data_IF_349434351897
#
_entry.id   IF_349434351897
#
_cell.length_a   1.000
_cell.length_b   1.000
_cell.length_c   1.000
_cell.angle_alpha   90.00
_cell.angle_beta   90.00
_cell.angle_gamma   90.00
#
_symmetry.space_group_name_H-M   'P 1'
#
loop_
_entity.id
_entity.type
_entity.pdbx_description
1 polymer ?
#
# COMPACT_ATOMS: atom_id res chain seq x y z
N UNK A 1 0.08 42.97 -14.77
CA UNK A 1 -0.57 42.58 -13.37
C UNK A 1 -0.59 40.81 -13.85
N UNK A 2 -0.02 40.06 -13.44
CA UNK A 2 -0.45 38.76 -13.60
C UNK A 2 -0.82 37.90 -12.35
N UNK A 3 -2.30 37.70 -12.66
CA UNK A 3 -3.12 36.71 -12.10
C UNK A 3 -2.53 34.88 -12.53
N UNK A 4 -1.40 34.82 -12.67
CA UNK A 4 -0.89 33.80 -13.21
C UNK A 4 -0.15 31.96 -12.44
N UNK A 5 -0.77 32.43 -10.93
CA UNK A 5 -0.44 31.36 -10.13
C UNK A 5 -1.58 29.97 -10.41
N UNK A 6 -0.70 29.32 -10.51
CA UNK A 6 -1.40 28.05 -10.82
C UNK A 6 -1.56 27.42 -9.15
N UNK A 7 -3.28 27.26 -8.52
CA UNK A 7 -3.44 26.78 -7.23
C UNK A 7 -2.95 25.42 -7.30
N UNK A 8 -2.39 24.46 -7.92
CA UNK A 8 -2.01 23.43 -7.89
C UNK A 8 -0.08 23.71 -7.19
N UNK A 9 0.03 24.25 -7.40
CA UNK A 9 1.53 24.60 -7.32
C UNK A 9 2.13 24.50 -5.75
N UNK A 10 0.90 25.67 -4.62
CA UNK A 10 1.05 25.39 -3.07
C UNK A 10 0.86 24.30 -2.99
N UNK A 11 0.12 23.39 -3.46
CA UNK A 11 -0.82 22.44 -2.88
C UNK A 11 0.46 21.04 -2.80
N UNK A 12 1.03 21.18 -4.48
CA UNK A 12 2.44 20.50 -4.38
C UNK A 12 3.20 20.47 -3.80
N UNK A 13 4.00 21.76 -3.46
CA UNK A 13 4.75 21.79 -2.49
C UNK A 13 4.95 21.58 -1.33
N UNK A 14 3.03 21.90 -0.42
CA UNK A 14 2.94 21.55 0.36
C UNK A 14 2.78 19.92 0.78
N UNK A 15 2.40 18.96 -0.27
CA UNK A 15 2.35 17.80 -0.19
C UNK A 15 3.88 17.20 0.10
N UNK A 16 4.97 17.55 -1.21
CA UNK A 16 6.38 17.22 -0.83
C UNK A 16 7.07 17.68 0.49
N UNK A 17 6.86 18.57 1.36
CA UNK A 17 7.45 18.36 2.25
C UNK A 17 6.90 17.86 3.28
N UNK A 18 5.39 17.66 3.41
CA UNK A 18 4.71 16.49 3.96
C UNK A 18 5.30 15.31 3.74
N UNK A 19 5.51 15.03 2.63
CA UNK A 19 6.17 13.36 2.35
C UNK A 19 7.15 13.25 3.00
N UNK A 20 8.66 14.41 2.67
CA UNK A 20 9.84 14.08 3.15
C UNK A 20 9.57 14.15 5.03
N UNK A 21 9.27 14.54 5.43
CA UNK A 21 8.28 14.87 6.82
C UNK A 21 7.71 13.49 7.59
N UNK A 22 6.99 12.40 6.60
CA UNK A 22 6.32 11.75 7.24
C UNK A 22 7.36 10.66 6.55
N UNK A 23 8.21 10.39 5.45
CA UNK A 23 9.21 8.94 5.29
C UNK A 23 10.34 9.71 6.31
N UNK A 24 10.65 10.40 7.30
CA UNK A 24 11.81 10.76 8.01
C UNK A 24 12.75 10.83 6.93
N UNK A 25 12.77 11.76 5.98
CA UNK A 25 13.66 12.03 5.08
C UNK A 25 13.59 13.24 4.23
N UNK A 26 14.71 14.03 4.22
CA UNK A 26 14.68 15.61 4.23
C UNK A 26 15.25 16.00 2.43
N UNK A 27 15.95 14.88 2.40
CA UNK A 27 16.53 14.58 0.89
C UNK A 27 15.75 13.84 -0.11
N UNK A 28 14.50 13.90 0.51
CA UNK A 28 13.24 12.78 -0.76
C UNK A 28 13.06 13.64 -1.44
N UNK A 29 13.41 13.07 -2.81
CA UNK A 29 12.65 13.75 -4.25
C UNK A 29 11.47 13.70 -4.82
N UNK A 30 10.88 14.55 -4.80
CA UNK A 30 9.24 14.27 -4.68
C UNK A 30 8.64 15.11 -5.83
N UNK A 31 8.29 14.11 -7.38
CA UNK A 31 7.85 14.47 -8.45
C UNK A 31 6.93 14.27 -8.74
N UNK A 32 6.16 14.80 -9.55
CA UNK A 32 4.72 15.06 -10.30
C UNK A 32 4.84 14.59 -11.98
N UNK A 33 3.73 13.61 -12.14
CA UNK A 33 4.01 13.19 -13.84
C UNK A 33 2.82 12.90 -14.00
N UNK A 34 2.08 12.59 -15.59
CA UNK A 34 1.24 11.98 -15.93
C UNK A 34 1.48 10.71 -16.06
N UNK A 35 2.65 10.16 -16.01
CA UNK A 35 3.09 8.59 -15.97
C UNK A 35 2.64 7.71 -14.34
N UNK A 36 2.55 6.57 -14.89
CA UNK A 36 2.10 6.10 -13.54
C UNK A 36 3.11 6.20 -12.09
N UNK A 37 2.66 6.52 -11.38
CA UNK A 37 3.34 6.49 -9.74
C UNK A 37 4.42 5.40 -9.61
N UNK A 38 5.42 5.83 -8.72
CA UNK A 38 6.34 5.03 -8.47
C UNK A 38 7.23 5.48 -7.38
N UNK A 39 8.19 3.96 -6.79
CA UNK A 39 8.79 4.96 -5.87
C UNK A 39 10.41 4.16 -6.25
N UNK A 40 11.62 5.05 -6.11
CA UNK A 40 12.93 4.57 -6.31
C UNK A 40 13.48 4.78 -4.85
N UNK A 41 14.88 4.46 -5.36
CA UNK A 41 15.54 4.74 -3.90
C UNK A 41 16.07 6.18 -3.78
N UNK A 42 15.86 7.21 -4.49
CA UNK A 42 16.38 8.28 -4.77
C UNK A 42 14.95 9.23 -4.98
N UNK A 43 13.92 8.95 -4.79
CA UNK A 43 12.85 10.01 -4.54
C UNK A 43 11.38 9.36 -5.40
N UNK A 44 10.44 9.72 -5.17
CA UNK A 44 8.66 9.09 -5.33
C UNK A 44 8.40 10.36 -6.39
N UNK A 45 7.42 9.14 -7.53
CA UNK A 45 7.00 10.16 -8.26
C UNK A 45 5.43 9.85 -7.81
N UNK A 46 4.82 11.15 -8.38
CA UNK A 46 3.46 11.15 -7.42
C UNK A 46 2.43 11.80 -8.89
N UNK A 47 1.20 11.37 -8.63
CA UNK A 47 0.39 11.65 -9.57
C UNK A 47 0.12 13.02 -9.46
N UNK A 48 -0.23 13.36 -11.51
CA UNK A 48 0.14 14.99 -11.10
C UNK A 48 -1.28 15.62 -10.94
N UNK A 49 -1.05 16.59 -10.19
CA UNK A 49 -2.48 17.58 -9.83
C UNK A 49 -2.99 18.43 -10.62
N UNK A 50 -3.95 18.62 -11.76
CA UNK A 50 -4.34 20.05 -12.77
C UNK A 50 -4.54 20.62 -11.64
N UNK A 51 -4.78 22.07 -12.50
CA UNK A 51 -5.05 23.71 -12.34
C UNK A 51 -6.80 23.53 -12.08
N UNK A 52 -7.42 22.29 -11.59
CA UNK A 52 -8.91 21.83 -11.62
C UNK A 52 -8.75 21.94 -9.75
N UNK A 53 -7.54 20.77 -9.76
CA UNK A 53 -7.52 20.57 -8.22
C UNK A 53 -8.97 19.82 -7.71
N UNK A 54 -9.55 18.54 -8.84
CA UNK A 54 -10.36 17.77 -8.11
C UNK A 54 -10.35 16.98 -7.12
N UNK A 55 -11.78 17.29 -5.81
CA UNK A 55 -11.08 15.92 -5.00
C UNK A 55 -10.39 15.24 -4.94
N UNK A 56 -10.84 14.51 -6.27
CA UNK A 56 -10.32 12.81 -6.53
C UNK A 56 -8.67 13.26 -6.99
N UNK A 57 -8.30 14.25 -8.05
CA UNK A 57 -6.82 14.26 -8.11
C UNK A 57 -6.12 14.31 -6.86
N UNK A 58 -6.83 15.66 -5.71
CA UNK A 58 -5.82 15.68 -4.44
C UNK A 58 -6.00 14.35 -3.84
N UNK A 59 -7.29 13.70 -3.36
CA UNK A 59 -6.89 12.85 -2.40
C UNK A 59 -6.27 11.18 -3.14
N UNK A 60 -6.27 11.05 -4.51
CA UNK A 60 -5.57 10.64 -5.08
C UNK A 60 -3.82 10.51 -4.68
N UNK A 61 -3.17 11.87 -5.44
CA UNK A 61 -1.65 12.37 -4.83
C UNK A 61 -1.56 11.95 -3.68
N UNK A 62 -2.29 12.31 -2.33
CA UNK A 62 -2.27 12.32 -1.02
C UNK A 62 -1.69 11.08 -0.66
N UNK A 63 -3.14 10.01 -1.17
CA UNK A 63 -2.49 8.63 -0.84
C UNK A 63 -1.85 7.77 -1.54
N UNK A 64 -1.18 8.47 -2.68
CA UNK A 64 0.23 7.86 -3.02
C UNK A 64 1.06 8.39 -2.67
N UNK A 65 1.10 9.47 -2.10
CA UNK A 65 2.13 9.63 -1.20
C UNK A 65 2.46 9.60 0.11
N UNK A 66 0.89 9.46 1.25
CA UNK A 66 1.03 8.77 2.20
C UNK A 66 1.91 7.53 1.92
N UNK A 67 1.59 6.44 1.11
CA UNK A 67 1.73 4.90 1.08
C UNK A 67 3.06 4.98 0.44
N UNK A 68 3.70 5.80 -0.44
CA UNK A 68 5.25 5.76 -0.35
C UNK A 68 5.83 6.40 0.29
N UNK A 69 5.92 7.13 1.63
CA UNK A 69 6.72 8.25 2.67
C UNK A 69 6.58 6.74 3.58
N UNK A 70 5.36 6.67 3.95
CA UNK A 70 5.28 5.57 5.17
C UNK A 70 5.83 4.08 4.95
N UNK A 71 6.03 3.83 3.33
CA UNK A 71 6.88 2.66 2.91
C UNK A 71 8.43 2.91 3.18
N UNK A 72 8.77 4.08 2.81
CA UNK A 72 9.93 4.64 3.27
C UNK A 72 10.78 4.44 4.42
N UNK A 73 9.81 4.85 4.85
CA UNK A 73 10.47 5.33 6.59
C UNK A 73 10.28 3.84 7.16
N UNK A 74 9.11 2.73 7.14
CA UNK A 74 8.82 1.37 7.85
C UNK A 74 9.77 0.37 7.20
N UNK A 75 9.76 0.81 6.14
CA UNK A 75 10.65 -0.70 5.07
C UNK A 75 12.13 -0.25 5.54
N UNK A 76 12.47 -1.64 5.77
CA UNK A 76 14.14 -1.03 5.41
C UNK A 76 14.50 -2.80 4.30
N UNK A 77 15.69 -2.48 3.41
CA UNK A 77 15.20 -3.25 2.15
C UNK A 77 16.61 -4.81 2.35
N UNK A 78 17.29 -4.29 3.60
CA UNK A 78 18.55 -5.18 3.85
C UNK A 78 17.89 -6.62 4.31
N UNK A 79 16.48 -6.06 5.59
CA UNK A 79 15.55 -6.96 6.06
C UNK A 79 14.97 -7.67 4.93
N UNK A 80 14.28 -6.97 4.02
CA UNK A 80 13.66 -7.42 3.57
C UNK A 80 14.02 -8.80 2.20
N UNK A 81 15.32 -8.50 1.64
CA UNK A 81 16.02 -8.57 0.92
C UNK A 81 16.18 -10.54 1.57
N UNK A 82 16.47 -9.84 2.54
CA UNK A 82 16.81 -11.44 3.69
C UNK A 82 16.28 -12.63 3.85
N UNK A 83 14.64 -12.28 3.92
CA UNK A 83 13.89 -12.98 3.89
C UNK A 83 13.05 -13.19 3.08
N UNK A 84 13.28 -12.03 1.62
CA UNK A 84 12.43 -12.80 0.12
C UNK A 84 12.50 -14.20 0.22
N UNK A 85 11.50 -14.60 -0.14
CA UNK A 85 11.51 -15.71 -0.79
C UNK A 85 11.88 -16.22 -2.68
N UNK A 86 11.96 -17.52 -2.69
CA UNK A 86 12.14 -17.72 -3.82
C UNK A 86 10.47 -17.98 -4.63
N UNK A 87 10.32 -18.08 -5.96
CA UNK A 87 9.19 -17.84 -6.79
C UNK A 87 8.95 -16.54 -6.80
N UNK A 88 8.00 -16.35 -7.94
CA UNK A 88 7.30 -15.08 -8.03
C UNK A 88 6.37 -14.64 -7.44
N UNK A 89 5.28 -15.75 -7.64
CA UNK A 89 3.96 -15.69 -6.80
C UNK A 89 4.24 -15.03 -5.46
N UNK A 90 5.22 -16.31 -4.62
CA UNK A 90 5.60 -15.80 -3.19
C UNK A 90 6.43 -14.67 -2.93
N UNK A 91 7.06 -14.16 -4.08
CA UNK A 91 7.40 -12.71 -3.80
C UNK A 91 6.41 -11.53 -4.17
N UNK A 92 5.61 -11.66 -5.08
CA UNK A 92 4.28 -11.28 -4.72
C UNK A 92 3.49 -10.79 -3.71
N UNK A 93 3.40 -12.02 -2.87
CA UNK A 93 2.37 -11.84 -2.01
C UNK A 93 3.42 -11.46 -0.36
N UNK A 94 4.63 -11.54 -0.64
CA UNK A 94 5.22 -11.01 0.46
C UNK A 94 5.21 -9.44 0.38
N UNK A 95 5.47 -8.71 -1.02
CA UNK A 95 5.88 -7.57 -1.11
C UNK A 95 4.58 -6.89 -1.23
N UNK A 96 3.27 -7.36 -1.41
CA UNK A 96 1.77 -7.07 -1.13
C UNK A 96 2.06 -7.18 0.15
N UNK A 97 1.81 -8.18 1.28
CA UNK A 97 1.90 -7.88 2.89
C UNK A 97 2.83 -6.64 3.29
N UNK A 98 4.19 -6.51 2.67
CA UNK A 98 4.95 -6.00 3.50
C UNK A 98 4.22 -4.27 2.99
N UNK A 99 3.85 -4.25 2.24
CA UNK A 99 3.36 -2.98 1.67
C UNK A 99 2.30 -2.28 3.02
N UNK A 100 1.55 -2.86 2.91
CA UNK A 100 -0.26 -3.01 4.05
C UNK A 100 0.42 -3.24 5.35
N UNK A 101 1.74 -4.00 5.53
CA UNK A 101 2.23 -3.45 7.03
C UNK A 101 2.70 -1.84 7.45
N UNK A 102 3.50 -1.33 6.67
CA UNK A 102 4.18 -0.14 6.33
C UNK A 102 3.10 0.64 6.16
N UNK A 103 1.83 0.91 6.02
CA UNK A 103 0.74 1.44 5.60
C UNK A 103 0.25 1.49 7.22
N UNK A 104 -0.23 0.15 7.74
CA UNK A 104 -0.56 -0.21 9.05
C UNK A 104 -0.23 0.42 10.22
N UNK A 105 1.44 0.39 9.63
CA UNK A 105 2.40 0.92 11.14
C UNK A 105 2.04 2.23 11.00
N UNK A 106 2.05 3.08 10.16
CA UNK A 106 2.18 4.18 10.01
C UNK A 106 0.83 5.13 10.32
N UNK A 107 -0.28 4.14 9.79
CA UNK A 107 -1.52 4.83 10.40
C UNK A 107 -1.91 4.45 11.89
N UNK A 108 -1.14 3.85 12.37
CA UNK A 108 -1.70 3.73 14.08
C UNK A 108 -0.89 4.81 14.64
N UNK A 109 -0.08 5.75 14.47
CA UNK A 109 0.13 7.08 14.61
C UNK A 109 -0.31 7.92 14.21
N UNK A 110 -0.73 7.64 12.91
CA UNK A 110 -1.23 9.34 11.53
C UNK A 110 -2.63 8.72 10.99
N UNK A 111 -3.69 8.77 11.79
CA UNK A 111 -4.82 8.17 11.48
C UNK A 111 -5.44 8.79 9.90
N UNK A 112 -4.73 9.83 9.66
CA UNK A 112 -5.40 10.52 8.70
C UNK A 112 -4.91 9.98 7.67
N UNK A 113 -3.63 9.36 7.56
CA UNK A 113 -3.62 8.43 6.41
C UNK A 113 -3.88 7.16 5.75
N UNK A 114 -4.51 6.60 6.66
CA UNK A 114 -5.19 5.50 6.52
C UNK A 114 -6.57 5.76 5.25
N UNK A 115 -7.03 7.30 5.98
CA UNK A 115 -8.19 7.19 4.64
C UNK A 115 -7.74 8.06 3.32
N UNK A 116 -6.21 8.75 3.42
CA UNK A 116 -6.02 9.02 1.92
C UNK A 116 -5.80 8.02 1.57
N UNK A 117 -5.01 6.69 1.61
CA UNK A 117 -4.71 5.21 1.41
C UNK A 117 -6.05 4.57 0.81
N UNK A 118 -7.37 5.01 1.57
CA UNK A 118 -8.44 4.27 0.84
C UNK A 118 -8.83 4.71 -0.14
N UNK A 119 -8.62 5.97 -0.34
CA UNK A 119 -8.71 6.95 -1.72
C UNK A 119 -8.39 6.32 -2.95
N UNK A 120 -6.91 6.24 -2.42
CA UNK A 120 -5.63 5.49 -3.43
C UNK A 120 -6.29 3.85 -4.10
N UNK A 121 -6.64 2.94 -2.95
CA UNK A 121 -7.21 1.69 -2.97
C UNK A 121 -8.24 1.73 -4.06
N UNK A 122 -9.44 2.91 -3.70
CA UNK A 122 -9.99 3.00 -4.10
C UNK A 122 -10.05 2.92 -5.59
N UNK A 123 -9.36 4.29 -6.05
CA UNK A 123 -9.14 4.30 -7.61
C UNK A 123 -8.44 2.96 -7.97
N UNK A 124 -7.22 2.64 -7.56
CA UNK A 124 -6.75 1.61 -8.16
C UNK A 124 -7.81 0.19 -8.49
N UNK A 125 -8.74 0.11 -7.29
CA UNK A 125 -9.37 -0.93 -7.28
C UNK A 125 -10.53 -0.51 -8.79
N UNK A 126 -10.90 0.52 -8.54
CA UNK A 126 -11.88 1.13 -10.08
C UNK A 126 -11.26 1.15 -11.05
N UNK A 127 -9.88 1.09 -11.29
CA UNK A 127 -9.35 1.10 -12.61
C UNK A 127 -8.93 -0.15 -12.68
N UNK A 128 -9.46 -0.68 -12.18
CA UNK A 128 -9.24 -2.77 -12.27
C UNK A 128 -10.40 -3.51 -12.70
N UNK A 129 -11.61 -2.57 -12.44
CA UNK A 129 -12.37 -2.83 -12.44
C UNK A 129 -12.87 -4.34 -11.37
N UNK A 130 -12.14 -4.52 -10.13
CA UNK A 130 -12.48 -5.22 -9.44
C UNK A 130 -14.06 -5.14 -8.60
N UNK A 131 -14.83 -4.03 -8.56
CA UNK A 131 -16.19 -4.11 -8.42
C UNK A 131 -17.02 -4.96 -8.89
N UNK A 132 -16.32 -5.76 -10.42
CA UNK A 132 -17.39 -6.36 -11.19
C UNK A 132 -17.08 -7.95 -11.14
N UNK A 133 -15.82 -8.30 -10.97
CA UNK A 133 -15.30 -9.54 -10.71
C UNK A 133 -16.60 -11.09 -9.70
N UNK A 134 -16.11 -11.60 -10.19
CA UNK A 134 -17.34 -12.89 -9.36
C UNK A 134 -16.30 -14.10 -9.03
N UNK A 135 -15.01 -14.45 -9.56
CA UNK A 135 -14.41 -15.08 -9.03
C UNK A 135 -13.08 -15.12 -8.72
N UNK A 136 -12.28 -15.74 -7.60
CA UNK A 136 -11.41 -15.26 -7.30
C UNK A 136 -10.07 -15.18 -8.23
N UNK A 137 -10.06 -16.33 -8.98
CA UNK A 137 -8.95 -16.24 -10.30
C UNK A 137 -8.92 -15.17 -11.16
N UNK A 138 -9.97 -14.19 -11.36
CA UNK A 138 -10.19 -13.00 -11.93
C UNK A 138 -9.14 -11.76 -11.08
N UNK A 139 -8.97 -12.13 -10.11
CA UNK A 139 -7.97 -10.95 -9.21
C UNK A 139 -6.43 -11.84 -8.28
N UNK A 140 -5.66 -11.09 -8.56
CA UNK A 140 -4.19 -11.95 -7.86
C UNK A 140 -4.28 -11.96 -6.33
N UNK A 141 -3.77 -12.73 -6.08
CA UNK A 141 -4.12 -13.57 -5.12
C UNK A 141 -3.13 -12.59 -3.95
N UNK A 142 -2.19 -12.13 -4.39
CA UNK A 142 -1.11 -11.18 -3.72
C UNK A 142 -1.87 -10.20 -3.51
N UNK A 143 -2.61 -9.14 -4.28
CA UNK A 143 -3.21 -7.87 -3.99
C UNK A 143 -4.91 -8.60 -2.50
N UNK A 144 -5.41 -9.55 -3.29
CA UNK A 144 -6.30 -9.97 -1.50
C UNK A 144 -5.49 -10.18 -0.43
N UNK A 145 -3.93 -10.82 -0.52
CA UNK A 145 -3.21 -11.41 0.62
C UNK A 145 -2.93 -10.05 1.17
N UNK A 146 -2.59 -8.64 0.79
CA UNK A 146 -1.89 -7.44 0.95
C UNK A 146 -3.79 -6.53 1.26
N UNK A 147 -4.65 -6.94 0.80
CA UNK A 147 -6.18 -6.40 1.43
C UNK A 147 -6.12 -6.81 2.44
N UNK A 148 -6.10 -8.27 2.81
CA UNK A 148 -6.52 -8.94 3.78
C UNK A 148 -5.80 -8.36 5.38
N UNK A 149 -4.35 -8.41 4.89
CA UNK A 149 -3.60 -8.04 5.85
C UNK A 149 -3.84 -6.43 6.47
N UNK A 150 -4.39 -5.89 5.52
CA UNK A 150 -4.41 -4.45 5.58
C UNK A 150 -5.78 -4.51 6.67
N UNK A 151 -6.77 -5.15 6.61
CA UNK A 151 -7.86 -5.15 6.55
C UNK A 151 -7.76 -5.53 8.19
N UNK A 152 -7.31 -6.10 8.67
CA UNK A 152 -6.76 -7.36 9.72
C UNK A 152 -6.27 -5.95 10.75
N UNK A 153 -4.71 -5.66 10.00
CA UNK A 153 -4.14 -4.89 10.93
C UNK A 153 -5.03 -3.25 11.30
N UNK A 154 -5.58 -2.58 10.45
CA UNK A 154 -6.34 -1.11 10.86
C UNK A 154 -7.51 -1.59 11.46
N UNK A 155 -8.12 -3.14 11.26
CA UNK A 155 -10.00 -2.70 11.52
C UNK A 155 -10.64 -2.13 10.77
N UNK A 156 -10.48 -1.74 9.41
CA UNK A 156 -11.25 -0.78 8.94
C UNK A 156 -11.74 -1.56 7.59
N UNK A 157 -13.14 -1.63 7.42
CA UNK A 157 -13.14 -1.80 6.18
C UNK A 157 -12.97 -1.38 4.60
N UNK A 158 -12.76 -2.98 4.07
CA UNK A 158 -11.94 -2.00 2.54
C UNK A 158 -12.86 -1.36 1.52
N UNK A 159 -12.46 -0.42 0.43
CA UNK A 159 -13.00 -0.13 -0.25
C UNK A 159 -13.37 -1.25 -1.11
N UNK A 160 -15.12 -0.57 -1.40
CA UNK A 160 -15.71 -1.50 -2.68
C UNK A 160 -14.91 -2.64 -3.44
N UNK A 161 -14.22 -1.80 -3.93
CA UNK A 161 -13.57 -2.99 -5.27
C UNK A 161 -12.52 -4.10 -4.71
N UNK A 162 -11.85 -3.19 -3.50
CA UNK A 162 -10.91 -3.75 -2.91
C UNK A 162 -11.69 -5.15 -2.13
N UNK A 163 -12.57 -4.65 -1.23
CA UNK A 163 -13.28 -5.33 -0.51
C UNK A 163 -13.83 -6.77 -1.31
N UNK A 164 -14.18 -6.62 -2.46
CA UNK A 164 -15.13 -7.72 -3.41
C UNK A 164 -13.22 -8.31 -3.70
N UNK A 165 -12.49 -8.01 -4.27
CA UNK A 165 -10.96 -9.18 -4.24
C UNK A 165 -11.09 -9.90 -2.89
N UNK A 166 -10.93 -8.94 -2.14
CA UNK A 166 -10.69 -9.74 -0.63
C UNK A 166 -11.59 -10.59 0.00
N UNK A 167 -12.61 -10.66 -0.22
CA UNK A 167 -13.79 -11.52 0.29
C UNK A 167 -13.59 -12.80 -0.75
N UNK A 168 -13.60 -12.33 -1.91
CA UNK A 168 -13.30 -13.80 -3.24
C UNK A 168 -12.17 -14.78 -3.04
N UNK A 169 -11.39 -13.94 -2.27
CA UNK A 169 -10.29 -14.84 -1.59
C UNK A 169 -9.88 -15.33 -0.50
N UNK A 170 -10.67 -14.30 0.73
CA UNK A 170 -11.07 -14.27 2.00
C UNK A 170 -11.26 -15.87 2.22
N UNK A 171 -11.76 -16.48 2.00
CA UNK A 171 -12.51 -18.11 2.20
C UNK A 171 -11.10 -18.99 2.44
N UNK A 172 -10.54 -19.54 1.17
CA UNK A 172 -8.98 -19.65 0.65
C UNK A 172 -7.82 -19.16 1.60
N UNK A 173 -7.73 -18.19 1.93
CA UNK A 173 -6.66 -17.43 2.88
C UNK A 173 -7.22 -18.25 4.13
N UNK A 174 -8.16 -17.73 5.00
CA UNK A 174 -8.40 -18.33 6.12
C UNK A 174 -8.61 -19.73 6.77
N UNK A 175 -8.86 -20.71 5.62
CA UNK A 175 -8.78 -21.79 5.74
C UNK A 175 -7.43 -22.56 5.62
N UNK A 176 -6.36 -21.72 4.51
CA UNK A 176 -5.05 -22.00 4.55
C UNK A 176 -4.18 -21.57 6.09
N UNK A 177 -4.27 -20.51 6.15
CA UNK A 177 -3.32 -19.48 6.86
C UNK A 177 -4.16 -18.69 8.12
N UNK A 178 -5.25 -19.03 8.43
CA UNK A 178 -5.84 -18.25 9.39
C UNK A 178 -5.63 -18.26 11.02
N UNK A 179 -4.78 -19.61 11.63
CA UNK A 179 -4.22 -19.46 12.65
C UNK A 179 -3.21 -18.74 12.62
N UNK A 180 -1.95 -18.66 11.50
CA UNK A 180 -0.64 -17.59 11.29
C UNK A 180 -1.49 -16.34 11.18
N UNK A 181 -2.95 -15.74 10.55
CA UNK A 181 -2.94 -14.89 10.99
C UNK A 181 -3.55 -14.16 12.37
N UNK A 182 -3.44 -14.78 12.88
CA UNK A 182 -4.12 -14.08 14.59
C UNK A 182 -2.81 -13.63 15.41
N UNK A 183 -1.77 -14.40 14.70
CA UNK A 183 -0.57 -13.44 15.38
C UNK A 183 0.23 -11.99 14.96
N UNK A 184 -1.60 -11.75 13.49
CA UNK A 184 -0.67 -10.60 12.86
C UNK A 184 -0.31 -8.74 13.52
N UNK A 185 -0.97 -8.78 14.63
CA UNK A 185 -1.19 -7.45 15.19
C UNK A 185 0.03 -7.85 16.20
N UNK A 186 0.74 -8.56 16.41
CA UNK A 186 1.97 -8.99 17.33
C UNK A 186 3.47 -8.34 16.66
N UNK A 187 3.30 -8.72 15.54
CA UNK A 187 4.28 -9.10 14.63
C UNK A 187 3.92 -7.45 13.97
N UNK A 188 3.30 -6.96 13.59
CA UNK A 188 3.21 -5.26 13.06
C UNK A 188 4.57 -4.75 12.94
N UNK A 189 5.08 -4.18 14.52
CA UNK A 189 6.22 -3.30 14.73
C UNK A 189 7.17 -3.61 14.22
N UNK A 190 7.77 -4.61 13.93
CA UNK A 190 8.80 -5.65 13.95
C UNK A 190 9.06 -6.16 12.59
N UNK A 191 9.39 -5.62 11.24
CA UNK A 191 9.93 -6.03 9.89
C UNK A 191 10.70 -7.56 10.21
N UNK A 192 11.82 -7.37 10.74
CA UNK A 192 11.91 -9.03 11.01
C UNK A 192 10.88 -10.53 11.67
N UNK A 193 10.17 -10.11 12.50
CA UNK A 193 9.20 -10.77 12.91
C UNK A 193 8.08 -10.88 11.68
N UNK A 194 7.77 -9.72 11.33
CA UNK A 194 6.97 -9.74 10.04
C UNK A 194 7.57 -10.37 8.77
N UNK A 195 8.68 -10.34 8.49
CA UNK A 195 8.97 -10.77 7.83
C UNK A 195 8.74 -12.87 7.31
N UNK A 196 8.99 -12.88 8.92
CA UNK A 196 9.25 -14.65 8.96
C UNK A 196 7.90 -14.93 9.49
N UNK A 197 6.77 -14.42 9.76
CA UNK A 197 4.80 -14.62 9.78
C UNK A 197 4.70 -14.47 8.03
N UNK A 198 4.93 -13.19 7.35
CA UNK A 198 4.89 -13.22 5.46
C UNK A 198 5.17 -14.73 5.29
N UNK A 199 6.38 -15.43 5.62
CA UNK A 199 6.77 -17.06 4.59
C UNK A 199 6.30 -17.82 5.29
N UNK A 200 5.74 -17.82 7.10
CA UNK A 200 4.86 -18.94 6.88
C UNK A 200 3.48 -18.79 6.33
N UNK A 201 2.71 -17.36 6.29
CA UNK A 201 1.79 -17.51 5.86
C UNK A 201 1.68 -17.80 3.81
N UNK A 202 2.50 -17.64 3.33
CA UNK A 202 3.09 -18.10 2.03
C UNK A 202 3.51 -19.36 2.10
N UNK A 203 3.71 -20.38 2.76
CA UNK A 203 4.04 -21.63 2.97
C UNK A 203 2.66 -22.23 3.24
N UNK A 204 2.20 -21.89 4.41
CA UNK A 204 0.34 -21.74 4.54
C UNK A 204 -0.21 -22.03 3.15
N UNK A 205 -0.39 -20.98 2.25
CA UNK A 205 -0.65 -20.97 0.66
C UNK A 205 -0.48 -21.99 0.24
N UNK A 206 1.02 -23.02 0.37
CA UNK A 206 1.45 -23.73 -0.31
C UNK A 206 2.72 -23.22 -1.40
N UNK A 207 2.79 -21.99 -1.00
CA UNK A 207 4.09 -21.25 -1.99
C UNK A 207 5.39 -21.30 -0.77
N UNK A 208 5.38 -22.14 -0.02
CA UNK A 208 6.70 -21.89 0.82
C UNK A 208 8.30 -21.83 -0.11
N UNK A 209 8.22 -22.88 -0.97
CA UNK A 209 9.48 -23.85 -1.55
C UNK A 209 9.90 -24.30 -3.00
N UNK A 210 9.14 -23.12 -3.89
CA UNK A 210 9.22 -22.54 -5.09
C UNK A 210 10.16 -21.52 -5.53
#
# INVERSE_FOLDING_TARGET
MSDKNNPAEPFKKALAEASKTLANDSELSVTYSVDPPGMSSEGIRLPQVTRRMTRDEVLLARGTADSYALRRKFHNDATFGRYAPQGQMARDIYEAMEWARCEAVGAQDMPGTASNIDHKIANEAERRGYAQIREASEAPLAVAAGYLVRHLASGRPMPKGAENVMELWRPFIEEQAGGTLDDLKDVLKDQSAFARFSRQVITDLGYGDQ
#
